data_IF_196654747187
#
_entry.id   IF_196654747187
#
_cell.length_a   1.000
_cell.length_b   1.000
_cell.length_c   1.000
_cell.angle_alpha   90.00
_cell.angle_beta   90.00
_cell.angle_gamma   90.00
#
_symmetry.space_group_name_H-M   'P 1'
#
loop_
_entity.id
_entity.type
_entity.pdbx_description
1 polymer ?
#
# COMPACT_ATOMS: atom_id res chain seq x y z
N UNK A 1 -31.09 -3.09 -16.98
CA UNK A 1 -30.76 -3.34 -15.26
C UNK A 1 -29.63 -4.70 -15.27
N UNK A 2 -28.56 -4.61 -16.05
CA UNK A 2 -27.56 -6.09 -16.13
C UNK A 2 -27.51 -6.46 -14.44
N UNK A 3 -28.19 -7.69 -13.89
CA UNK A 3 -27.48 -8.15 -12.60
C UNK A 3 -26.18 -9.33 -13.26
N UNK A 4 -24.97 -8.78 -13.02
CA UNK A 4 -24.43 -9.96 -12.81
C UNK A 4 -24.64 -10.81 -11.54
N UNK A 5 -24.38 -12.03 -11.94
CA UNK A 5 -24.16 -12.88 -10.42
C UNK A 5 -22.94 -12.56 -9.55
N UNK A 6 -23.38 -12.40 -8.24
CA UNK A 6 -22.63 -11.70 -7.73
C UNK A 6 -21.85 -12.65 -6.41
N UNK A 7 -20.66 -12.88 -7.31
CA UNK A 7 -19.43 -13.45 -6.90
C UNK A 7 -18.69 -13.09 -5.73
N UNK A 8 -17.96 -14.20 -4.99
CA UNK A 8 -16.69 -13.67 -4.12
C UNK A 8 -15.92 -12.95 -4.53
N UNK A 9 -14.76 -12.48 -3.35
CA UNK A 9 -13.88 -11.06 -3.67
C UNK A 9 -12.73 -11.72 -3.44
N UNK A 10 -11.72 -11.58 -4.43
CA UNK A 10 -10.20 -12.31 -4.58
C UNK A 10 -9.15 -10.98 -3.68
N UNK A 11 -8.59 -11.51 -2.87
CA UNK A 11 -7.53 -11.06 -2.94
C UNK A 11 -6.48 -11.85 -3.03
N UNK A 12 -5.50 -11.36 -3.66
CA UNK A 12 -3.86 -12.14 -4.09
C UNK A 12 -3.11 -11.65 -2.98
N UNK A 13 -2.60 -12.75 -2.43
CA UNK A 13 -1.57 -12.76 -1.01
C UNK A 13 -0.23 -12.46 -1.45
N UNK A 14 0.54 -11.26 -1.29
CA UNK A 14 1.79 -11.33 -1.66
C UNK A 14 2.74 -12.38 -0.85
N UNK A 15 3.92 -12.65 -1.07
CA UNK A 15 4.52 -13.46 -0.04
C UNK A 15 6.23 -12.67 -0.07
N UNK A 16 6.87 -12.11 0.94
CA UNK A 16 7.60 -11.75 1.10
C UNK A 16 8.80 -11.97 2.11
N UNK A 17 10.17 -12.79 2.01
CA UNK A 17 11.01 -13.38 2.83
C UNK A 17 10.55 -14.80 3.11
N UNK A 18 9.05 -15.03 2.67
CA UNK A 18 8.90 -15.88 3.15
C UNK A 18 7.59 -16.04 4.38
N UNK A 19 7.06 -14.64 4.31
CA UNK A 19 5.56 -14.32 5.41
C UNK A 19 4.70 -13.36 3.95
N UNK A 20 3.94 -13.40 4.89
CA UNK A 20 2.74 -12.59 4.20
C UNK A 20 2.88 -10.84 4.07
N UNK A 21 2.78 -10.21 3.15
CA UNK A 21 3.26 -9.07 3.01
C UNK A 21 2.14 -8.20 3.30
N UNK A 22 2.75 -7.02 4.17
CA UNK A 22 1.53 -6.28 5.15
C UNK A 22 0.51 -5.65 4.24
N UNK A 23 1.07 -5.62 2.66
CA UNK A 23 -0.26 -4.93 2.20
C UNK A 23 -1.54 -5.81 1.35
N UNK A 24 -1.25 -6.69 1.83
CA UNK A 24 -1.97 -8.00 1.39
C UNK A 24 -3.03 -8.37 2.55
N UNK A 25 -2.62 -8.34 3.82
CA UNK A 25 -3.07 -8.41 5.04
C UNK A 25 -4.32 -6.64 5.14
N UNK A 26 -3.54 -5.50 4.75
CA UNK A 26 -4.58 -4.30 4.51
C UNK A 26 -5.70 -4.60 3.85
N UNK A 27 -5.26 -5.32 3.01
CA UNK A 27 -6.69 -5.80 1.61
C UNK A 27 -7.00 -6.89 1.99
N UNK A 28 -6.81 -7.86 2.68
CA UNK A 28 -7.92 -8.55 3.68
C UNK A 28 -9.10 -7.74 4.64
N UNK A 29 -8.05 -7.06 5.42
CA UNK A 29 -9.03 -6.51 6.24
C UNK A 29 -9.57 -5.44 5.09
N UNK A 30 -9.81 -4.89 4.51
CA UNK A 30 -10.69 -3.86 3.45
C UNK A 30 -11.55 -4.84 2.55
N UNK A 31 -11.10 -5.80 2.24
CA UNK A 31 -11.89 -7.06 1.33
C UNK A 31 -12.99 -7.70 2.83
N UNK A 32 -12.43 -7.35 3.81
CA UNK A 32 -13.88 -8.16 4.22
C UNK A 32 -14.95 -7.06 4.48
N UNK A 33 -14.82 -5.68 4.95
CA UNK A 33 -15.54 -4.98 4.80
C UNK A 33 -16.74 -4.95 3.85
N UNK A 34 -15.24 -4.91 1.82
CA UNK A 34 -16.41 -4.90 1.25
C UNK A 34 -17.19 -6.37 0.93
N UNK A 35 -16.84 -7.37 1.25
CA UNK A 35 -17.41 -8.52 1.40
C UNK A 35 -18.58 -8.84 2.05
N UNK A 36 -18.49 -8.06 3.51
CA UNK A 36 -19.63 -7.65 4.07
C UNK A 36 -20.50 -6.76 3.51
N UNK A 37 -20.66 -5.59 2.48
CA UNK A 37 -21.02 -5.09 2.44
C UNK A 37 -22.20 -5.56 1.09
N UNK A 38 -21.73 -6.53 0.57
CA UNK A 38 -21.71 -7.31 -0.56
C UNK A 38 -22.93 -8.59 -0.21
N UNK A 39 -22.52 -9.11 0.91
CA UNK A 39 -22.80 -10.23 1.31
C UNK A 39 -22.23 -11.46 0.81
N UNK A 40 -21.33 -11.40 0.10
CA UNK A 40 -20.34 -12.29 -0.51
C UNK A 40 -19.38 -13.30 0.89
N UNK A 41 -18.57 -13.81 -0.16
CA UNK A 41 -17.19 -14.62 0.85
C UNK A 41 -16.22 -13.79 0.20
N UNK A 42 -15.39 -13.45 1.06
CA UNK A 42 -13.84 -13.00 0.85
C UNK A 42 -12.60 -14.17 0.70
N UNK A 43 -11.96 -14.19 -0.31
CA UNK A 43 -10.95 -15.35 -0.83
C UNK A 43 -9.86 -14.64 -0.91
N UNK A 44 -9.36 -15.65 -0.10
CA UNK A 44 -7.68 -15.48 -0.34
C UNK A 44 -7.01 -16.50 -1.45
N UNK A 45 -6.03 -15.63 -2.29
CA UNK A 45 -4.98 -16.67 -3.21
C UNK A 45 -3.91 -16.82 -2.73
N UNK A 46 -2.87 -17.35 -2.61
CA UNK A 46 -1.58 -17.67 -2.04
C UNK A 46 -0.93 -18.78 -3.07
N UNK A 47 -0.13 -18.26 -3.77
CA UNK A 47 0.65 -18.96 -4.59
C UNK A 47 2.43 -18.98 -4.32
N UNK A 48 3.17 -19.98 -3.86
CA UNK A 48 4.29 -19.67 -3.29
C UNK A 48 4.80 -21.06 -2.82
N UNK A 49 5.95 -21.31 -1.75
CA UNK A 49 6.43 -22.56 -1.04
C UNK A 49 6.52 -22.58 0.12
N UNK A 50 6.29 -23.76 1.13
CA UNK A 50 6.14 -23.60 2.36
C UNK A 50 5.20 -23.10 2.96
N UNK A 51 4.14 -23.14 2.56
CA UNK A 51 2.63 -22.29 2.74
C UNK A 51 2.01 -22.98 3.90
N UNK A 52 1.93 -24.44 4.70
CA UNK A 52 1.62 -24.77 5.64
C UNK A 52 1.07 -24.24 6.99
N UNK A 53 0.27 -23.80 7.47
CA UNK A 53 -0.37 -23.25 8.35
C UNK A 53 -1.01 -21.75 7.77
N UNK A 54 -0.40 -21.10 6.67
CA UNK A 54 -0.72 -19.80 6.02
C UNK A 54 -2.53 -19.31 6.32
N UNK A 55 -3.71 -19.90 6.44
CA UNK A 55 -4.75 -20.58 6.37
C UNK A 55 -5.31 -19.59 7.61
N UNK A 56 -4.11 -19.94 8.74
CA UNK A 56 -4.75 -19.32 10.22
C UNK A 56 -4.50 -18.01 10.29
N UNK A 57 -3.42 -17.63 10.04
CA UNK A 57 -3.24 -15.67 9.62
C UNK A 57 -4.03 -15.31 8.97
N UNK A 58 -4.57 -15.76 7.50
CA UNK A 58 -5.63 -15.19 6.68
C UNK A 58 -6.76 -14.64 7.42
N UNK A 59 -7.23 -16.14 7.99
CA UNK A 59 -8.70 -16.20 8.39
C UNK A 59 -8.41 -15.31 9.78
N UNK A 60 -7.77 -14.85 10.65
CA UNK A 60 -7.78 -13.76 11.15
C UNK A 60 -7.87 -12.19 10.87
N UNK A 61 -7.83 -12.09 9.66
CA UNK A 61 -8.12 -10.56 9.00
C UNK A 61 -9.42 -10.66 8.29
N UNK A 62 -10.04 -11.84 8.29
CA UNK A 62 -11.28 -12.66 7.47
C UNK A 62 -12.13 -13.08 6.47
N UNK A 63 -10.42 -13.90 6.09
CA UNK A 63 -10.47 -14.98 4.68
C UNK A 63 -11.15 -16.05 5.15
N UNK A 64 -12.38 -16.12 4.53
CA UNK A 64 -13.82 -17.04 4.33
C UNK A 64 -12.86 -18.48 3.62
N UNK A 65 -12.18 -18.15 2.87
CA UNK A 65 -11.52 -19.35 1.83
C UNK A 65 -10.08 -18.64 1.44
N UNK A 66 -9.09 -19.79 1.62
CA UNK A 66 -8.03 -19.52 1.07
C UNK A 66 -7.45 -20.96 0.04
N UNK A 67 -7.16 -20.35 -0.81
CA UNK A 67 -6.95 -21.10 -2.23
C UNK A 67 -5.29 -21.12 -2.39
N UNK A 68 -4.56 -22.10 -2.22
CA UNK A 68 -3.23 -22.42 -2.25
C UNK A 68 -2.39 -23.19 -2.97
N UNK A 69 -2.00 -22.69 -3.96
CA UNK A 69 -0.77 -23.43 -4.70
C UNK A 69 0.70 -23.27 -3.96
N UNK A 70 0.67 -24.31 -3.74
CA UNK A 70 2.64 -24.96 -2.30
C UNK A 70 2.94 -25.63 -3.67
N UNK A 71 3.87 -24.90 -4.45
CA UNK A 71 5.14 -25.43 -4.74
C UNK A 71 6.06 -25.01 -5.25
N UNK A 72 7.36 -25.64 -5.20
CA UNK A 72 8.98 -24.32 -5.73
C UNK A 72 8.76 -23.27 -6.92
N UNK A 73 8.01 -24.07 -7.64
CA UNK A 73 7.73 -23.58 -8.73
C UNK A 73 6.73 -21.61 -8.59
N UNK A 74 6.68 -21.28 -7.71
CA UNK A 74 6.38 -20.13 -7.13
C UNK A 74 7.01 -19.33 -6.27
N UNK A 75 8.20 -20.12 -5.61
CA UNK A 75 8.94 -19.13 -4.97
C UNK A 75 10.14 -19.48 -5.53
N UNK A 76 11.49 -18.63 -5.89
CA UNK A 76 10.74 -16.83 -6.06
C UNK A 76 9.56 -16.34 -6.89
N UNK A 77 8.89 -15.53 -6.64
CA UNK A 77 7.85 -14.60 -7.46
C UNK A 77 8.71 -14.63 -9.37
N UNK A 78 7.34 -15.04 -10.13
CA UNK A 78 7.71 -15.31 -11.41
C UNK A 78 6.44 -14.76 -12.06
N UNK A 79 6.24 -13.81 -13.06
CA UNK A 79 5.10 -13.13 -13.51
C UNK A 79 4.30 -13.94 -14.31
N UNK A 80 4.87 -15.17 -15.05
CA UNK A 80 4.22 -15.65 -16.55
C UNK A 80 2.96 -16.92 -15.41
N UNK A 81 4.07 -17.95 -14.72
CA UNK A 81 3.12 -18.92 -13.78
C UNK A 81 2.48 -18.65 -12.69
N UNK A 82 2.70 -17.46 -12.46
CA UNK A 82 1.48 -16.68 -11.24
C UNK A 82 0.57 -16.24 -12.19
N UNK A 83 0.42 -15.46 -13.64
CA UNK A 83 -0.64 -14.96 -14.15
C UNK A 83 -1.52 -15.88 -15.01
N UNK A 84 -0.66 -17.05 -15.09
CA UNK A 84 -1.30 -18.50 -16.12
C UNK A 84 -2.45 -18.97 -14.66
N UNK A 85 -1.72 -19.36 -13.21
CA UNK A 85 -2.72 -20.04 -12.34
C UNK A 85 -3.78 -18.98 -11.89
N UNK A 86 -3.28 -17.71 -11.91
CA UNK A 86 -4.49 -16.48 -11.19
C UNK A 86 -5.87 -16.60 -11.97
N UNK A 87 -5.54 -16.44 -13.31
CA UNK A 87 -6.46 -16.25 -14.90
C UNK A 87 -7.08 -17.60 -15.14
N UNK A 88 -6.36 -18.72 -14.73
CA UNK A 88 -7.08 -19.98 -14.83
C UNK A 88 -8.27 -20.47 -13.55
N UNK A 89 -7.48 -19.66 -12.65
CA UNK A 89 -8.60 -19.73 -11.23
C UNK A 89 -9.93 -18.47 -11.24
N UNK A 90 -9.73 -17.16 -11.89
CA UNK A 90 -10.77 -16.40 -11.87
C UNK A 90 -11.21 -17.02 -13.09
N UNK A 91 -11.11 -17.67 -14.10
CA UNK A 91 -12.17 -18.41 -14.92
C UNK A 91 -12.83 -19.38 -14.27
N UNK A 92 -12.53 -20.04 -13.33
CA UNK A 92 -13.04 -20.89 -12.77
C UNK A 92 -14.34 -20.42 -11.79
N UNK A 93 -13.65 -19.67 -11.09
CA UNK A 93 -14.06 -19.40 -9.48
C UNK A 93 -15.31 -18.14 -10.05
N UNK A 94 -14.90 -17.15 -10.92
CA UNK A 94 -15.59 -15.82 -11.49
C UNK A 94 -15.78 -15.08 -10.56
N UNK A 95 -14.65 -14.53 -9.78
CA UNK A 95 -14.96 -13.33 -8.68
C UNK A 95 -15.56 -12.32 -9.25
N UNK A 96 -16.37 -11.67 -7.98
CA UNK A 96 -16.63 -10.16 -8.90
C UNK A 96 -15.82 -8.66 -8.63
N UNK A 97 -14.50 -9.38 -8.06
CA UNK A 97 -13.71 -8.91 -7.06
C UNK A 97 -12.27 -8.91 -7.66
N UNK A 98 -11.24 -8.56 -8.00
CA UNK A 98 -10.07 -9.38 -7.52
C UNK A 98 -9.27 -7.91 -6.88
N UNK A 99 -8.16 -7.66 -5.85
CA UNK A 99 -7.32 -6.92 -5.49
C UNK A 99 -6.32 -7.56 -5.34
N UNK A 100 -5.03 -6.52 -5.60
CA UNK A 100 -3.43 -6.55 -5.61
C UNK A 100 -3.41 -5.22 -4.88
N UNK A 101 -1.78 -5.79 -4.31
CA UNK A 101 -1.24 -4.79 -3.56
C UNK A 101 0.07 -3.79 -4.98
N UNK A 102 -0.28 -2.56 -4.79
CA UNK A 102 0.80 -1.99 -5.64
C UNK A 102 2.03 -1.64 -5.36
N UNK A 103 2.37 -2.57 -5.21
CA UNK A 103 3.87 -3.45 -4.52
C UNK A 103 4.33 -3.32 -6.16
N UNK A 104 6.31 -3.16 -6.12
CA UNK A 104 6.35 -3.62 -7.62
C UNK A 104 6.71 -5.24 -7.88
N UNK A 105 5.74 -6.27 -7.44
CA UNK A 105 5.38 -6.99 -7.82
C UNK A 105 3.99 -7.58 -8.39
N UNK A 106 3.06 -6.47 -7.49
CA UNK A 106 1.38 -6.32 -7.69
C UNK A 106 1.49 -5.46 -9.39
N UNK A 107 2.80 -4.11 -9.28
CA UNK A 107 2.44 -3.06 -10.54
C UNK A 107 3.14 -4.44 -11.75
N UNK A 108 3.98 -5.37 -11.82
CA UNK A 108 4.16 -6.28 -12.47
C UNK A 108 3.28 -7.25 -13.13
N UNK A 109 2.32 -7.78 -12.12
CA UNK A 109 1.61 -8.52 -11.52
C UNK A 109 -0.16 -8.20 -12.22
N UNK A 110 -0.78 -7.57 -11.91
CA UNK A 110 -2.09 -7.23 -12.30
C UNK A 110 -2.21 -6.57 -13.39
N UNK A 111 -1.28 -5.82 -14.20
CA UNK A 111 -1.65 -5.53 -15.33
C UNK A 111 -1.75 -6.58 -16.54
N UNK A 112 -0.59 -7.46 -16.28
CA UNK A 112 -1.19 -8.87 -16.92
C UNK A 112 -2.16 -9.91 -16.46
N UNK A 113 -2.49 -9.75 -16.00
CA UNK A 113 -3.80 -10.75 -15.32
C UNK A 113 -5.29 -10.02 -15.91
N UNK A 114 -5.03 -8.76 -15.57
CA UNK A 114 -6.31 -7.87 -16.83
C UNK A 114 -5.79 -7.64 -17.86
N UNK A 115 -4.88 -7.67 -18.20
CA UNK A 115 -4.94 -7.84 -20.12
C UNK A 115 -5.07 -9.50 -20.34
N UNK A 116 -5.08 -10.35 -20.18
CA UNK A 116 -5.00 -11.92 -20.01
C UNK A 116 -6.84 -12.13 -19.96
N UNK A 117 -7.19 -10.88 -19.10
CA UNK A 117 -9.05 -11.48 -18.89
C UNK A 117 -9.40 -10.70 -19.69
N UNK A 118 -9.06 -9.51 -20.28
CA UNK A 118 -9.75 -8.35 -20.98
C UNK A 118 -10.54 -7.47 -19.75
N UNK A 119 -10.22 -7.58 -19.09
CA UNK A 119 -10.95 -6.77 -17.71
C UNK A 119 -9.91 -5.56 -17.37
N UNK A 120 -11.22 -4.46 -17.18
CA UNK A 120 -10.37 -3.51 -16.56
C UNK A 120 -9.30 -3.21 -15.12
N UNK A 121 -8.26 -2.43 -15.29
CA UNK A 121 -7.42 -2.70 -13.74
C UNK A 121 -7.33 -0.70 -13.45
N UNK A 122 -7.64 -0.40 -11.98
CA UNK A 122 -7.35 0.54 -11.65
C UNK A 122 -6.18 0.52 -10.75
N UNK A 123 -5.20 1.09 -11.39
CA UNK A 123 -3.85 0.98 -10.62
C UNK A 123 -3.66 2.32 -9.59
N UNK A 124 -3.38 2.32 -7.90
CA UNK A 124 -2.21 2.69 -7.20
C UNK A 124 -3.82 3.03 -6.39
N UNK A 125 -4.94 2.22 -5.97
CA UNK A 125 -5.81 3.48 -5.63
C UNK A 125 -5.07 3.67 -3.84
N UNK A 126 -6.35 4.57 -3.34
CA UNK A 126 -6.05 4.93 -2.31
C UNK A 126 -7.63 4.41 -1.08
N UNK A 127 -8.24 4.47 -1.88
CA UNK A 127 -9.36 4.29 -1.31
C UNK A 127 -10.34 3.41 -2.29
N UNK A 128 -11.24 2.31 -1.60
CA UNK A 128 -12.36 1.65 -2.09
C UNK A 128 -13.36 1.38 -1.45
N UNK A 129 -14.93 1.13 -2.45
CA UNK A 129 -15.92 1.73 -1.54
C UNK A 129 -16.63 1.06 -2.69
N UNK A 130 -18.20 0.19 -2.27
CA UNK A 130 -19.08 0.11 -2.82
C UNK A 130 -20.00 0.81 -3.14
N UNK A 131 -20.62 1.02 -4.86
CA UNK A 131 -21.67 2.33 -4.83
C UNK A 131 -22.41 1.20 -6.27
N UNK A 132 -23.64 2.33 -6.28
CA UNK A 132 -24.23 2.49 -7.34
C UNK A 132 -24.09 3.35 -8.44
N UNK A 133 -23.92 3.09 -9.75
CA UNK A 133 -23.48 4.05 -10.56
C UNK A 133 -24.49 4.09 -11.90
N UNK A 134 -24.97 5.75 -12.79
CA UNK A 134 -25.92 5.60 -13.63
C UNK A 134 -25.13 6.23 -14.39
N UNK A 135 -25.16 5.63 -15.63
CA UNK A 135 -24.30 6.16 -16.51
C UNK A 135 -24.88 7.19 -17.95
N UNK A 136 -24.47 8.72 -17.42
CA UNK A 136 -25.22 9.62 -17.88
C UNK A 136 -25.37 9.76 -19.24
N UNK A 137 -24.68 9.21 -20.16
CA UNK A 137 -25.27 8.88 -21.75
C UNK A 137 -26.08 8.03 -21.70
N UNK A 138 -26.36 6.82 -21.47
CA UNK A 138 -27.19 5.46 -21.64
C UNK A 138 -28.21 5.53 -21.01
N UNK A 139 -28.23 6.06 -19.76
CA UNK A 139 -29.00 6.28 -18.71
C UNK A 139 -29.32 4.60 -17.86
N UNK A 140 -28.20 3.74 -18.34
CA UNK A 140 -27.96 2.17 -17.74
C UNK A 140 -28.06 2.68 -16.19
N UNK A 141 -28.43 1.80 -14.88
CA UNK A 141 -27.74 1.68 -13.76
C UNK A 141 -27.71 0.49 -13.17
N UNK A 142 -26.17 0.94 -12.44
CA UNK A 142 -25.57 -0.26 -12.43
C UNK A 142 -25.41 -0.26 -11.10
N UNK A 143 -25.62 -1.33 -10.00
CA UNK A 143 -26.16 -1.98 -8.62
C UNK A 143 -24.20 -2.74 -8.65
N UNK A 144 -23.66 -2.17 -6.99
CA UNK A 144 -22.87 -2.86 -6.41
C UNK A 144 -21.90 -2.62 -7.41
N UNK A 145 -21.28 -1.71 -7.59
CA UNK A 145 -19.52 -1.33 -8.25
C UNK A 145 -18.82 -1.34 -7.50
N UNK A 146 -17.87 -1.68 -7.49
CA UNK A 146 -16.25 -1.13 -6.73
C UNK A 146 -15.87 0.30 -7.22
N UNK A 147 -16.19 0.90 -6.24
CA UNK A 147 -15.51 2.61 -6.41
C UNK A 147 -13.97 2.40 -6.27
N UNK A 148 -13.45 2.45 -7.29
CA UNK A 148 -12.05 2.80 -7.47
C UNK A 148 -11.20 3.54 -7.71
N UNK A 149 -11.09 4.40 -6.12
CA UNK A 149 -10.79 6.07 -6.05
C UNK A 149 -9.05 6.14 -5.47
N UNK A 150 -8.22 7.14 -6.05
CA UNK A 150 -7.14 7.54 -6.79
C UNK A 150 -6.68 8.81 -6.90
N UNK A 151 -5.50 9.52 -6.02
CA UNK A 151 -5.23 10.82 -6.84
C UNK A 151 -4.56 10.51 -8.09
N UNK A 152 -5.03 11.76 -8.73
CA UNK A 152 -4.52 11.93 -10.19
C UNK A 152 -3.87 13.54 -10.39
N UNK A 153 -3.40 14.06 -11.63
CA UNK A 153 -2.95 14.75 -11.66
C UNK A 153 -1.80 15.38 -10.54
N UNK A 154 -0.82 14.75 -10.02
CA UNK A 154 0.25 14.95 -9.11
C UNK A 154 -0.63 14.92 -7.66
N UNK A 155 -1.75 14.56 -7.23
CA UNK A 155 -2.58 14.48 -5.81
C UNK A 155 -3.85 15.63 -6.15
N UNK A 156 -3.60 16.73 -7.05
CA UNK A 156 -4.38 17.81 -7.17
C UNK A 156 -6.21 17.17 -7.67
N UNK A 157 -6.52 15.91 -7.91
CA UNK A 157 -7.81 15.57 -8.16
C UNK A 157 -7.75 13.87 -7.89
N UNK A 158 -9.16 13.75 -7.07
CA UNK A 158 -9.65 12.44 -6.77
C UNK A 158 -9.77 12.05 -7.72
N UNK A 159 -9.92 11.22 -8.62
CA UNK A 159 -10.71 10.40 -9.41
C UNK A 159 -11.57 8.98 -8.97
N UNK A 160 -12.64 8.97 -8.80
CA UNK A 160 -13.33 7.71 -8.41
C UNK A 160 -13.50 6.97 -10.22
N UNK A 161 -13.37 5.92 -10.35
CA UNK A 161 -13.20 5.11 -11.53
C UNK A 161 -14.00 3.47 -11.30
N UNK A 162 -15.03 3.41 -12.33
CA UNK A 162 -15.50 2.56 -12.47
C UNK A 162 -15.84 1.48 -13.30
N UNK A 163 -15.42 0.02 -13.33
CA UNK A 163 -15.35 -0.65 -14.68
C UNK A 163 -17.07 -1.61 -13.98
N UNK A 164 -18.01 -1.35 -15.25
CA UNK A 164 -19.39 -1.69 -15.10
C UNK A 164 -19.88 -2.66 -15.99
N UNK A 165 -18.81 -3.10 -16.64
CA UNK A 165 -19.40 -3.94 -18.13
C UNK A 165 -18.24 -5.31 -17.73
N UNK A 166 -17.50 -5.51 -17.34
CA UNK A 166 -16.17 -6.07 -16.66
C UNK A 166 -15.76 -6.76 -15.83
N UNK A 167 -15.55 -8.10 -15.39
CA UNK A 167 -15.86 -8.73 -14.36
C UNK A 167 -14.20 -9.91 -14.44
N UNK A 168 -13.45 -9.77 -13.53
CA UNK A 168 -13.85 -9.10 -12.16
C UNK A 168 -13.00 -7.54 -12.03
N UNK A 169 -13.81 -6.97 -11.51
CA UNK A 169 -13.21 -5.36 -11.13
C UNK A 169 -12.12 -5.85 -10.28
N UNK A 170 -10.69 -4.86 -11.12
CA UNK A 170 -9.45 -4.95 -10.57
C UNK A 170 -8.77 -4.34 -9.51
N UNK A 171 -8.13 -3.43 -8.76
CA UNK A 171 -7.39 -2.62 -8.38
C UNK A 171 -6.30 -3.23 -8.01
N UNK A 172 -5.19 -2.57 -7.66
CA UNK A 172 -4.02 -2.40 -7.11
C UNK A 172 -3.76 -1.16 -6.58
N UNK A 173 -3.76 -1.28 -4.82
CA UNK A 173 -4.15 -0.71 -3.60
C UNK A 173 -2.25 -0.21 -3.28
N UNK A 174 -2.26 0.97 -3.24
CA UNK A 174 -0.89 1.63 -2.28
C UNK A 174 -1.27 0.95 -1.15
N UNK A 175 0.70 0.63 -0.70
CA UNK A 175 1.02 -0.03 0.18
C UNK A 175 0.89 0.96 1.64
N UNK A 176 0.25 0.78 2.37
CA UNK A 176 0.02 1.48 3.94
C UNK A 176 -1.12 2.79 3.80
N UNK A 177 -2.09 2.41 3.12
CA UNK A 177 -3.30 3.66 2.88
C UNK A 177 -4.10 3.14 3.43
N UNK A 178 -4.33 1.47 3.65
CA UNK A 178 -5.61 0.72 4.06
C UNK A 178 -4.89 0.67 5.48
N UNK A 179 -6.21 0.11 6.31
CA UNK A 179 -5.81 -0.20 7.46
C UNK A 179 -5.46 -1.82 7.57
N UNK A 180 -4.97 -2.38 8.72
CA UNK A 180 -4.00 -3.88 8.88
C UNK A 180 -4.87 -4.05 10.63
N UNK A 181 -5.89 -4.67 9.91
CA UNK A 181 -6.55 -4.86 11.53
C UNK A 181 -7.53 -5.95 11.60
N UNK A 182 -7.38 -6.98 12.41
CA UNK A 182 -8.08 -8.04 12.56
C UNK A 182 -9.97 -8.36 12.67
N UNK A 183 -9.94 -9.04 11.99
CA UNK A 183 -11.63 -9.23 11.65
C UNK A 183 -12.55 -9.27 12.99
N UNK A 184 -13.37 -8.61 13.04
CA UNK A 184 -14.21 -8.57 14.45
C UNK A 184 -14.86 -9.92 14.59
N UNK A 185 -14.79 -10.74 13.35
CA UNK A 185 -14.99 -12.29 13.67
C UNK A 185 -13.75 -12.64 12.29
N UNK A 186 -13.35 -13.75 12.77
CA UNK A 186 -11.90 -14.64 11.81
C UNK A 186 -13.08 -15.40 11.32
N UNK A 187 -12.48 -15.43 9.83
CA UNK A 187 -12.83 -15.90 8.66
C UNK A 187 -13.01 -17.61 8.87
N UNK A 188 -13.52 -18.10 8.03
CA UNK A 188 -13.58 -19.98 8.49
C UNK A 188 -11.81 -20.48 8.16
N UNK A 189 -11.19 -19.85 6.61
CA UNK A 189 -9.76 -20.10 6.61
C UNK A 189 -9.97 -21.56 5.55
N UNK A 190 -11.05 -21.66 5.39
CA UNK A 190 -11.25 -22.98 4.13
C UNK A 190 -10.02 -23.34 3.73
N UNK A 191 -9.43 -24.37 3.40
CA UNK A 191 -8.44 -23.95 2.56
C UNK A 191 -9.01 -24.82 1.47
N UNK A 192 -8.67 -24.59 0.18
CA UNK A 192 -8.38 -24.96 -1.11
C UNK A 192 -7.28 -25.13 -1.84
N UNK A 193 -6.81 -26.26 -2.21
CA UNK A 193 -5.58 -27.08 -3.23
C UNK A 193 -5.99 -26.23 -5.03
N UNK A 194 -5.34 -25.37 -5.38
CA UNK A 194 -5.47 -25.02 -6.71
C UNK A 194 -4.52 -25.94 -7.91
N UNK A 195 -5.19 -26.51 -8.44
CA UNK A 195 -4.63 -27.67 -9.44
C UNK A 195 -4.00 -26.92 -10.84
N UNK A 196 -2.94 -26.34 -10.64
CA UNK A 196 -2.46 -25.28 -11.42
C UNK A 196 -1.51 -25.76 -12.30
N UNK A 197 -1.17 -27.62 -12.06
CA UNK A 197 -0.44 -28.04 -13.06
C UNK A 197 -1.39 -28.04 -14.37
N UNK A 198 -2.98 -28.19 -14.68
CA UNK A 198 -3.34 -28.09 -15.61
C UNK A 198 -3.48 -26.77 -16.28
N UNK A 199 -2.94 -25.48 -15.61
CA UNK A 199 -3.29 -24.26 -15.58
C UNK A 199 -1.16 -23.83 -16.60
N UNK A 200 -0.71 -24.11 -15.98
CA UNK A 200 0.45 -24.14 -16.17
C UNK A 200 1.56 -24.44 -17.42
N UNK A 201 1.72 -23.82 -18.65
CA UNK A 201 2.27 -23.94 -19.87
C UNK A 201 3.58 -24.05 -19.52
N UNK A 202 4.28 -24.63 -21.12
CA UNK A 202 5.47 -24.49 -20.78
C UNK A 202 6.14 -23.41 -21.47
N UNK A 203 5.31 -22.70 -21.76
CA UNK A 203 5.33 -20.99 -22.12
C UNK A 203 6.02 -20.13 -21.22
N UNK A 204 4.50 -20.52 -20.01
CA UNK A 204 4.88 -19.43 -18.89
C UNK A 204 6.37 -19.94 -18.22
N UNK A 205 6.90 -20.95 -18.41
CA UNK A 205 8.11 -21.52 -17.88
C UNK A 205 9.50 -20.90 -18.14
N UNK A 206 9.09 -20.46 -19.58
CA UNK A 206 10.31 -19.61 -20.51
C UNK A 206 11.52 -18.95 -20.02
N UNK A 207 10.98 -18.53 -18.49
CA UNK A 207 12.05 -17.62 -17.46
C UNK A 207 12.40 -18.12 -16.52
N UNK A 208 14.15 -18.42 -16.72
CA UNK A 208 14.47 -19.05 -15.48
C UNK A 208 14.90 -17.77 -14.27
N UNK A 209 14.91 -17.72 -12.81
CA UNK A 209 15.49 -16.79 -12.25
C UNK A 209 17.07 -17.62 -11.83
N UNK A 210 18.39 -17.25 -11.99
CA UNK A 210 19.60 -17.65 -12.11
C UNK A 210 19.98 -17.15 -10.88
N UNK A 211 19.80 -15.68 -10.53
CA UNK A 211 20.50 -15.22 -9.18
C UNK A 211 19.34 -14.66 -8.95
N UNK A 212 19.55 -14.17 -7.49
CA UNK A 212 18.24 -12.81 -6.76
C UNK A 212 19.26 -12.17 -5.67
N UNK A 213 19.77 -11.09 -5.70
CA UNK A 213 20.53 -10.21 -5.05
C UNK A 213 19.59 -9.25 -4.18
N UNK A 214 19.24 -9.54 -3.02
CA UNK A 214 18.71 -8.65 -1.96
C UNK A 214 19.46 -7.75 -1.39
N UNK A 215 19.17 -6.83 -1.44
CA UNK A 215 19.84 -6.00 -0.62
C UNK A 215 18.71 -5.12 0.76
N UNK A 216 19.77 -5.48 1.85
CA UNK A 216 19.14 -5.45 2.92
C UNK A 216 18.71 -3.98 3.21
N UNK A 217 17.55 -3.59 3.71
CA UNK A 217 16.73 -2.26 3.29
C UNK A 217 17.34 -2.42 5.34
N UNK A 218 18.19 -1.27 5.59
CA UNK A 218 19.14 -1.05 6.82
C UNK A 218 18.22 0.03 7.67
N UNK A 219 16.82 0.13 6.59
CA UNK A 219 16.75 1.66 6.88
C UNK A 219 15.10 1.15 6.72
N UNK A 220 14.16 0.73 7.58
CA UNK A 220 12.42 1.00 7.57
C UNK A 220 11.69 2.17 8.54
N UNK A 221 11.19 3.05 8.04
CA UNK A 221 10.37 3.86 8.29
C UNK A 221 9.62 3.61 8.15
N UNK A 222 9.03 2.57 8.27
CA UNK A 222 7.45 2.39 7.86
C UNK A 222 6.73 1.97 8.78
N UNK A 223 7.40 1.62 10.02
CA UNK A 223 6.82 1.09 11.51
C UNK A 223 7.35 1.98 12.31
N UNK A 224 8.28 3.11 12.30
CA UNK A 224 8.44 4.36 13.16
C UNK A 224 7.43 4.70 13.72
N UNK A 225 6.85 4.66 15.35
CA UNK A 225 6.23 5.11 15.72
C UNK A 225 6.14 7.02 15.83
N UNK A 226 7.72 7.73 15.83
CA UNK A 226 8.29 8.89 15.75
C UNK A 226 8.79 8.90 13.98
N UNK A 227 8.79 10.05 13.57
CA UNK A 227 9.64 10.30 12.47
C UNK A 227 9.81 12.19 12.55
N UNK A 228 11.45 11.90 12.30
CA UNK A 228 11.70 13.58 11.92
C UNK A 228 11.85 13.63 11.01
N UNK A 229 11.34 14.39 9.96
CA UNK A 229 11.45 14.75 8.42
C UNK A 229 12.73 16.22 8.21
N UNK A 230 13.42 16.28 7.22
CA UNK A 230 14.23 17.42 6.71
C UNK A 230 13.62 17.20 5.47
N UNK A 231 13.40 18.74 5.21
CA UNK A 231 12.99 19.44 3.96
C UNK A 231 14.17 19.72 3.05
N UNK A 232 14.37 20.54 1.60
CA UNK A 232 15.38 21.49 1.79
C UNK A 232 15.62 22.66 2.29
N UNK A 233 14.70 23.11 3.11
CA UNK A 233 15.07 24.00 4.15
C UNK A 233 15.79 23.98 5.18
N UNK A 234 16.42 22.42 5.29
CA UNK A 234 17.54 22.71 6.18
C UNK A 234 18.77 23.25 5.57
N UNK A 235 19.01 23.56 4.57
CA UNK A 235 20.18 24.40 3.32
C UNK A 235 21.09 23.40 3.04
N UNK A 236 21.08 23.02 3.84
CA UNK A 236 22.93 21.42 3.57
C UNK A 236 22.73 20.35 4.53
N UNK A 237 23.57 19.34 3.51
CA UNK A 237 23.97 18.23 4.24
C UNK A 237 24.13 17.95 5.45
N UNK A 238 25.33 19.09 5.89
CA UNK A 238 25.69 19.59 7.38
C UNK A 238 24.36 19.79 8.52
N UNK A 239 23.62 20.73 7.89
CA UNK A 239 22.70 21.21 8.96
C UNK A 239 21.90 20.12 9.14
N UNK A 240 21.47 18.77 7.95
CA UNK A 240 20.62 17.80 8.02
C UNK A 240 20.88 16.51 9.27
N UNK A 241 22.15 16.59 9.54
CA UNK A 241 22.42 16.37 10.67
C UNK A 241 21.42 16.07 12.12
N UNK A 242 21.25 17.72 12.44
CA UNK A 242 20.18 17.95 13.34
C UNK A 242 18.69 17.37 13.54
N UNK A 243 18.69 16.76 11.75
CA UNK A 243 17.27 15.91 11.72
C UNK A 243 17.23 14.78 12.61
N UNK A 244 18.50 14.10 11.93
CA UNK A 244 19.48 12.74 12.47
C UNK A 244 19.61 13.24 14.24
N UNK A 245 19.98 14.07 15.16
CA UNK A 245 20.34 13.96 16.29
C UNK A 245 18.48 14.20 17.12
N UNK A 246 17.69 15.11 16.51
CA UNK A 246 16.70 15.57 16.89
C UNK A 246 15.89 13.65 16.63
N UNK A 247 15.90 13.34 15.81
CA UNK A 247 15.18 11.78 15.53
C UNK A 247 15.58 10.96 16.74
N UNK A 248 17.49 10.77 16.94
CA UNK A 248 17.96 10.36 18.15
C UNK A 248 17.60 10.33 19.20
N UNK A 249 17.12 11.52 19.77
CA UNK A 249 17.49 12.10 20.50
C UNK A 249 15.77 11.50 21.46
N UNK A 250 14.75 11.44 20.17
CA UNK A 250 13.04 10.71 20.23
C UNK A 250 13.06 9.58 20.33
N UNK A 251 14.02 8.55 19.72
CA UNK A 251 13.68 7.39 19.76
C UNK A 251 13.15 7.18 18.50
N UNK A 252 13.38 8.19 17.45
CA UNK A 252 12.34 7.97 16.27
C UNK A 252 13.13 7.81 15.11
N UNK A 253 12.73 7.70 13.90
CA UNK A 253 13.47 7.60 12.94
C UNK A 253 13.51 8.60 11.82
N UNK A 254 14.69 8.62 10.64
CA UNK A 254 14.45 9.98 10.16
C UNK A 254 13.88 9.53 8.61
N UNK A 255 12.62 11.12 8.32
CA UNK A 255 12.39 11.11 7.14
C UNK A 255 13.15 12.20 6.59
N UNK A 256 12.51 12.36 5.10
CA UNK A 256 13.06 12.82 4.33
C UNK A 256 12.04 13.47 3.12
N UNK A 257 11.91 15.17 2.96
CA UNK A 257 11.08 15.19 1.36
C UNK A 257 12.09 14.89 0.28
N UNK A 258 11.85 14.63 -1.06
CA UNK A 258 12.13 14.14 -2.25
C UNK A 258 13.48 15.47 -2.36
N UNK A 259 12.99 16.81 -2.54
CA UNK A 259 13.96 17.72 -2.35
C UNK A 259 15.16 17.51 -1.98
N UNK A 260 14.98 17.10 -0.05
CA UNK A 260 16.16 16.90 0.32
C UNK A 260 17.37 15.52 0.00
N UNK A 261 16.22 14.59 -0.80
CA UNK A 261 17.04 13.38 -1.45
C UNK A 261 17.60 13.69 -2.67
N UNK A 262 17.14 14.69 -3.14
CA UNK A 262 17.40 15.12 -4.62
C UNK A 262 18.64 16.20 -4.46
N UNK A 263 18.80 16.73 -3.29
CA UNK A 263 19.90 17.36 -3.16
C UNK A 263 21.11 16.79 -2.44
N UNK A 264 20.97 15.56 -2.19
CA UNK A 264 22.03 14.78 -1.25
C UNK A 264 21.79 14.68 0.06
N UNK A 265 21.13 15.54 0.66
CA UNK A 265 21.08 15.19 2.09
C UNK A 265 21.07 14.11 3.10
N UNK A 266 20.57 13.17 2.05
CA UNK A 266 20.01 12.04 2.65
C UNK A 266 19.81 10.87 1.51
N UNK A 267 19.60 9.61 1.96
CA UNK A 267 19.56 8.40 1.21
C UNK A 267 17.78 8.45 0.96
N UNK A 268 18.00 8.14 -0.15
CA UNK A 268 16.11 7.64 -1.22
C UNK A 268 15.58 6.66 -0.08
N UNK A 269 15.82 5.74 0.67
CA UNK A 269 15.36 5.11 1.64
C UNK A 269 14.60 5.81 2.37
N UNK A 270 14.81 6.96 2.94
CA UNK A 270 14.16 7.87 3.51
C UNK A 270 13.23 9.03 3.39
N UNK A 271 13.25 8.84 1.96
CA UNK A 271 12.20 9.62 1.20
C UNK A 271 10.51 9.43 1.50
N UNK A 272 10.04 10.35 2.29
CA UNK A 272 8.60 10.10 2.91
C UNK A 272 7.61 11.19 1.45
N UNK A 273 6.75 10.56 0.88
CA UNK A 273 5.61 10.92 0.11
C UNK A 273 5.46 9.67 -1.21
N UNK A 274 4.34 10.70 -1.91
CA UNK A 274 3.68 9.29 -2.94
C UNK A 274 4.97 8.81 -3.93
N UNK A 275 5.98 9.48 -4.52
CA UNK A 275 7.07 8.62 -4.78
C UNK A 275 8.26 7.84 -3.72
N UNK A 276 7.92 7.84 -2.31
CA UNK A 276 9.12 7.62 -1.34
C UNK A 276 7.58 6.37 -0.69
N UNK A 277 8.45 6.29 0.70
CA UNK A 277 7.76 5.32 1.67
C UNK A 277 6.08 6.48 2.07
N UNK A 278 5.19 5.68 1.88
CA UNK A 278 3.81 6.28 3.02
C UNK A 278 4.18 5.18 4.59
N UNK A 279 3.89 6.78 5.33
CA UNK A 279 4.14 6.71 6.70
C UNK A 279 2.88 6.79 7.45
N UNK A 280 2.80 6.59 8.97
CA UNK A 280 1.69 6.73 10.10
C UNK A 280 2.67 6.29 11.35
N UNK A 281 3.19 7.39 11.67
CA UNK A 281 3.81 7.72 13.08
C UNK A 281 2.66 8.25 14.07
N UNK A 282 2.95 7.96 15.29
CA UNK A 282 2.40 8.32 16.48
C UNK A 282 2.88 10.18 16.29
N UNK A 283 3.77 10.25 15.94
CA UNK A 283 4.48 11.80 15.60
C UNK A 283 5.47 11.92 14.24
N UNK A 284 4.90 12.93 13.69
CA UNK A 284 5.61 13.18 12.35
C UNK A 284 6.41 14.87 12.57
N UNK A 285 7.74 15.18 12.63
CA UNK A 285 7.95 16.52 12.75
C UNK A 285 8.62 16.34 11.63
N UNK A 286 8.32 17.63 10.36
CA UNK A 286 8.18 18.38 9.39
C UNK A 286 9.31 19.79 10.00
N UNK A 287 10.65 19.41 9.76
CA UNK A 287 11.93 20.11 9.50
C UNK A 287 11.73 21.36 8.27
N UNK A 288 11.65 22.12 7.67
CA UNK A 288 11.99 22.92 6.58
C UNK A 288 11.70 22.23 5.54
N UNK A 289 10.36 22.22 5.61
CA UNK A 289 9.44 20.94 4.43
C UNK A 289 8.55 21.93 3.83
N UNK A 290 8.24 22.18 3.10
CA UNK A 290 7.16 23.70 2.40
C UNK A 290 5.86 22.41 2.44
N UNK A 291 5.35 21.04 2.31
CA UNK A 291 4.00 20.61 2.26
C UNK A 291 3.52 20.68 1.17
N UNK A 292 4.00 20.34 -0.28
CA UNK A 292 3.58 20.32 -1.09
C UNK A 292 2.77 18.84 -1.39
N UNK A 293 1.98 18.58 -1.56
CA UNK A 293 0.51 17.56 -1.57
C UNK A 293 1.63 16.06 -1.98
N UNK A 294 2.40 16.04 -2.95
CA UNK A 294 3.49 14.88 -3.11
C UNK A 294 3.98 14.39 -2.09
N UNK A 295 4.28 15.05 -0.87
CA UNK A 295 5.39 15.03 0.47
C UNK A 295 3.96 14.98 1.26
N UNK A 296 2.65 15.55 1.25
CA UNK A 296 1.70 15.43 2.13
C UNK A 296 1.39 14.16 2.08
N UNK A 297 0.65 13.46 0.91
CA UNK A 297 -0.09 11.94 0.84
C UNK A 297 1.12 10.58 1.25
N UNK A 298 2.29 11.17 1.99
CA UNK A 298 3.33 10.11 2.18
C UNK A 298 2.82 10.27 3.87
N UNK A 299 2.78 11.10 4.44
CA UNK A 299 2.30 11.50 6.12
C UNK A 299 0.84 11.54 6.50
N UNK A 300 0.07 11.69 5.56
CA UNK A 300 -1.37 12.78 6.08
C UNK A 300 -2.28 12.05 7.36
N UNK A 301 -1.36 10.46 7.30
CA UNK A 301 -2.62 9.39 8.49
C UNK A 301 -1.08 9.27 9.39
N UNK A 302 -0.48 10.43 10.02
CA UNK A 302 -0.15 10.46 11.15
C UNK A 302 -0.97 10.84 12.00
N UNK A 303 -0.52 10.42 13.59
CA UNK A 303 -1.38 10.59 14.80
C UNK A 303 -1.53 12.32 15.34
N UNK A 304 -0.13 12.67 15.09
CA UNK A 304 0.09 14.37 15.56
C UNK A 304 1.40 15.10 14.34
N UNK A 305 1.41 16.06 13.75
CA UNK A 305 2.17 16.69 12.92
C UNK A 305 2.80 18.09 13.63
N UNK A 306 4.09 18.11 13.67
CA UNK A 306 4.53 19.39 14.27
C UNK A 306 5.05 19.92 13.13
N UNK A 307 5.00 21.27 12.61
CA UNK A 307 5.99 21.57 11.29
C UNK A 307 7.00 22.94 12.31
N UNK A 308 8.34 23.08 11.47
CA UNK A 308 9.24 23.89 12.02
C UNK A 308 9.27 24.25 10.43
N UNK A 309 9.05 25.80 10.47
CA UNK A 309 9.58 26.72 8.96
C UNK A 309 9.52 27.96 9.13
N UNK A 310 10.65 28.14 8.78
CA UNK A 310 10.80 30.09 8.36
C UNK A 310 9.64 31.13 7.48
N UNK A 311 8.77 30.45 6.80
CA UNK A 311 7.39 30.29 6.04
C UNK A 311 6.78 30.40 7.28
N UNK A 312 5.49 31.32 7.56
CA UNK A 312 4.65 31.33 7.94
C UNK A 312 4.13 30.76 7.29
N UNK A 313 3.47 30.89 5.86
CA UNK A 313 2.25 30.77 5.01
C UNK A 313 2.54 29.26 5.05
N UNK A 314 3.84 28.47 4.53
CA UNK A 314 4.40 27.10 4.14
C UNK A 314 3.01 26.23 4.56
N UNK A 315 2.50 25.77 3.28
CA UNK A 315 1.02 24.57 3.06
C UNK A 315 1.15 23.55 4.38
N UNK A 316 2.42 23.63 4.99
CA UNK A 316 2.35 22.21 5.82
C UNK A 316 1.90 23.02 7.40
N UNK A 317 2.15 23.80 7.19
CA UNK A 317 1.67 24.73 8.53
C UNK A 317 -0.04 24.68 8.66
N UNK A 318 -0.43 24.38 7.26
CA UNK A 318 -2.29 24.13 7.47
C UNK A 318 -2.53 22.66 7.97
N UNK A 319 -2.03 21.46 7.62
CA UNK A 319 -2.31 20.51 8.33
C UNK A 319 -1.70 19.92 9.63
N UNK A 320 -0.63 20.47 10.12
CA UNK A 320 0.25 20.52 11.64
C UNK A 320 -0.76 20.98 12.59
N UNK A 321 -0.13 19.88 13.49
CA UNK A 321 -1.48 20.30 14.92
C UNK A 321 -0.67 21.47 15.42
N UNK A 322 1.05 21.74 15.28
CA UNK A 322 1.58 22.89 15.94
C UNK A 322 2.39 23.15 14.85
N UNK A 323 2.42 24.01 14.41
CA UNK A 323 2.89 25.55 13.76
C UNK A 323 4.59 26.33 14.24
N UNK A 324 5.76 26.05 14.50
CA UNK A 324 6.85 26.68 14.85
C UNK A 324 7.16 27.29 13.60
N UNK A 325 7.25 28.96 13.84
CA UNK A 325 7.72 29.85 13.03
C UNK A 325 9.05 30.04 12.97
N UNK A 326 10.11 29.67 12.32
CA UNK A 326 11.41 30.21 12.41
C UNK A 326 12.37 29.66 12.15
N UNK A 327 13.84 29.56 11.94
CA UNK A 327 14.79 29.08 11.59
C UNK A 327 14.88 27.57 12.33
N UNK A 328 15.10 26.51 11.60
CA UNK A 328 15.42 25.19 12.18
C UNK A 328 16.48 25.12 12.45
N UNK A 329 17.51 25.74 12.19
CA UNK A 329 19.18 25.81 12.72
C UNK A 329 19.08 26.69 14.42
N UNK A 330 17.89 26.91 14.55
CA UNK A 330 17.85 27.66 15.89
C UNK A 330 17.21 26.83 17.01
N UNK A 331 15.82 26.26 16.45
CA UNK A 331 14.57 25.84 17.35
C UNK A 331 14.99 24.65 17.37
N UNK A 332 15.50 23.78 16.04
CA UNK A 332 16.03 22.40 16.81
C UNK A 332 17.14 22.06 18.13
N UNK A 333 17.99 22.49 18.19
CA UNK A 333 18.99 22.23 19.39
C UNK A 333 18.58 22.99 20.08
N UNK A 334 17.31 24.23 20.08
CA UNK A 334 16.70 24.29 21.66
C UNK A 334 15.60 22.99 21.55
N UNK A 335 15.22 22.59 21.30
CA UNK A 335 14.36 21.76 21.15
C UNK A 335 14.97 20.20 21.67
N UNK A 336 15.85 19.53 21.39
CA UNK A 336 16.98 18.62 21.90
C UNK A 336 17.85 18.94 22.88
N UNK A 337 18.23 19.97 23.06
CA UNK A 337 18.62 20.72 24.64
C UNK A 337 17.88 20.01 26.00
N UNK A 338 15.99 20.78 25.39
CA UNK A 338 15.27 20.90 26.32
C UNK A 338 14.78 19.44 26.52
N UNK A 339 14.61 18.73 25.61
CA UNK A 339 14.50 17.17 25.82
C UNK A 339 14.97 16.33 27.15
N UNK A 340 16.42 16.72 26.63
CA UNK A 340 17.68 16.08 27.37
C UNK A 340 17.69 16.60 28.66
N UNK A 341 17.13 17.81 28.97
CA UNK A 341 17.20 18.61 30.47
C UNK A 341 16.04 17.84 31.43
N UNK A 342 14.43 17.42 30.53
CA UNK A 342 13.63 16.78 31.16
C UNK A 342 12.73 15.26 30.58
N UNK A 343 13.62 14.87 30.01
CA UNK A 343 13.32 13.44 29.95
C UNK A 343 14.17 12.79 31.02
N UNK A 344 13.41 12.44 31.93
CA UNK A 344 13.80 11.64 32.80
C UNK A 344 13.60 9.83 32.36
#
# INVERSE_FOLDING_TARGET
MRFFEMNNIFVYIEMEGGKVADVSLELLTKGRELATTLGVKLEAVVLGHNLAGIETELAKYGADTVWVADDPLFSPFRTLPHTAVLCGLIGQEKPQIALFGATPVGRDFAPRVSSALHSGLTADCTQLEIGDHKDAKTGTEYKNLLYQIRPAFGGNIIATIVNPDHRPQMATVREGVMRKEYAAQPGAGEVKAIDWKKMVTDADLAVKIIDRQIEERKIDIKGAGIIVAGGYGMGSKENFRLVHELADVLGGEVGASRAAVDAGFTEHARQVGQTGVTVRPKLYIACGISGQIQHTAGMDQSSMVISINSDSEAPINKIADYAITGDVNEIIPKMIKYYKQNSK
#
